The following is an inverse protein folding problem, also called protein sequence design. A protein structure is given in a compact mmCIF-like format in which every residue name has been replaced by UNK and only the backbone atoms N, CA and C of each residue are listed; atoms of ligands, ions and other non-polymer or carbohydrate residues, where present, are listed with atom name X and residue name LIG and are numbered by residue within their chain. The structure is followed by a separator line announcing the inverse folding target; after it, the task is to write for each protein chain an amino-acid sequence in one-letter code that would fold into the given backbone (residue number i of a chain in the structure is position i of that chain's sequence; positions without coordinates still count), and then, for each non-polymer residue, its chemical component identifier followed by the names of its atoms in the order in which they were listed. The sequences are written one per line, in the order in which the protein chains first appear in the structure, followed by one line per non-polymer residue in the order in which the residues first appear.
data_IF_030924522422
#
_entry.id   IF_030924522422
#
_cell.length_a   1.000
_cell.length_b   1.000
_cell.length_c   1.000
_cell.angle_alpha   90.00
_cell.angle_beta   90.00
_cell.angle_gamma   90.00
#
_symmetry.space_group_name_H-M   'P 1'
#
loop_
_entity.id
_entity.type
_entity.pdbx_description
1 polymer ?
#
# COMPACT_ATOMS: atom_id res chain seq x y z
N UNK A 1 53.38 -9.14 -4.95
CA UNK A 1 52.57 -8.58 -6.45
C UNK A 1 50.77 -8.93 -5.45
N UNK A 2 50.08 -7.53 -5.26
CA UNK A 2 48.68 -7.46 -5.57
C UNK A 2 47.70 -7.65 -6.20
N UNK A 3 46.69 -8.73 -6.32
CA UNK A 3 45.98 -8.61 -7.03
C UNK A 3 44.82 -8.46 -6.63
N UNK A 4 44.08 -7.25 -7.72
CA UNK A 4 43.62 -6.41 -7.84
C UNK A 4 42.14 -7.40 -8.47
N UNK A 5 41.26 -7.77 -7.57
CA UNK A 5 40.08 -8.30 -8.24
C UNK A 5 39.10 -6.92 -8.97
N UNK A 6 38.17 -7.65 -9.33
CA UNK A 6 37.24 -6.63 -10.36
C UNK A 6 35.98 -6.30 -9.61
N UNK A 7 36.49 -4.57 -9.66
CA UNK A 7 35.32 -3.76 -8.96
C UNK A 7 33.84 -4.02 -9.62
N UNK A 8 33.18 -4.38 -8.74
CA UNK A 8 31.98 -4.55 -9.20
C UNK A 8 31.09 -3.02 -9.12
N UNK A 9 30.82 -2.78 -10.81
CA UNK A 9 30.34 -1.65 -11.62
C UNK A 9 28.66 -1.14 -10.67
N UNK A 10 28.68 -0.13 -9.96
CA UNK A 10 27.43 0.07 -9.37
C UNK A 10 26.34 0.55 -11.28
N UNK A 11 25.76 -0.34 -11.13
CA UNK A 11 24.28 -0.23 -12.30
C UNK A 11 23.76 0.67 -12.20
N UNK A 12 23.47 1.84 -12.21
CA UNK A 12 22.60 2.85 -11.82
C UNK A 12 21.54 2.47 -12.16
N UNK A 13 20.72 2.46 -11.18
CA UNK A 13 19.34 2.28 -10.92
C UNK A 13 18.67 3.62 -11.79
N UNK A 14 18.17 3.37 -12.73
CA UNK A 14 17.30 4.13 -13.35
C UNK A 14 16.18 5.15 -12.65
N UNK A 15 16.92 6.26 -11.87
CA UNK A 15 15.51 6.77 -11.23
C UNK A 15 14.41 7.08 -11.84
N UNK A 16 13.91 6.83 -11.47
CA UNK A 16 12.32 6.76 -11.91
C UNK A 16 12.01 8.20 -12.16
N UNK A 17 11.79 8.32 -13.75
CA UNK A 17 11.20 9.58 -14.40
C UNK A 17 9.36 9.41 -14.45
N UNK A 18 8.69 10.66 -13.88
CA UNK A 18 7.50 10.58 -13.98
C UNK A 18 6.96 10.41 -16.06
N UNK A 19 6.33 9.28 -15.91
CA UNK A 19 6.10 8.38 -17.58
C UNK A 19 5.26 10.00 -18.10
N UNK A 20 6.05 10.00 -19.29
CA UNK A 20 5.24 10.89 -20.61
C UNK A 20 3.69 10.39 -20.36
N UNK A 21 3.00 11.75 -19.98
CA UNK A 21 1.80 12.03 -20.13
C UNK A 21 0.97 12.11 -21.36
N UNK A 22 0.77 10.63 -21.44
CA UNK A 22 -0.13 10.08 -22.37
C UNK A 22 -0.17 8.77 -23.57
N UNK A 23 0.67 8.25 -22.47
CA UNK A 23 1.01 6.35 -23.19
C UNK A 23 0.78 6.24 -21.94
N UNK A 24 -0.81 4.78 -22.04
CA UNK A 24 -0.57 3.61 -21.15
C UNK A 24 0.27 3.10 -21.62
N UNK A 25 1.13 2.17 -20.46
CA UNK A 25 2.16 1.78 -20.64
C UNK A 25 2.04 0.22 -19.96
N UNK A 26 1.46 -0.74 -21.30
CA UNK A 26 1.03 -1.87 -20.89
C UNK A 26 1.63 -2.57 -21.07
N UNK A 27 2.59 -2.61 -21.90
CA UNK A 27 3.93 -3.54 -21.98
C UNK A 27 4.93 -3.55 -21.25
N UNK A 28 5.13 -2.84 -20.03
CA UNK A 28 6.06 -2.72 -18.97
C UNK A 28 5.22 -3.44 -17.43
N UNK A 29 5.29 -4.23 -16.69
CA UNK A 29 4.77 -4.66 -15.89
C UNK A 29 4.41 -3.47 -14.77
N UNK A 30 3.85 -3.37 -13.73
CA UNK A 30 2.93 -2.42 -12.83
C UNK A 30 2.89 -3.19 -11.68
N UNK A 31 2.95 -2.40 -10.43
CA UNK A 31 2.65 -2.94 -9.08
C UNK A 31 1.10 -3.36 -8.64
N UNK A 32 0.71 -1.98 -9.07
CA UNK A 32 -1.03 -2.48 -8.81
C UNK A 32 -1.76 -3.38 -9.70
N UNK A 33 -1.11 -3.76 -11.33
CA UNK A 33 -1.86 -4.75 -12.03
C UNK A 33 -1.26 -6.27 -11.76
N UNK A 34 -0.21 -6.00 -10.96
CA UNK A 34 0.80 -7.42 -10.48
C UNK A 34 0.47 -7.76 -9.11
N UNK A 35 0.14 -6.86 -8.17
CA UNK A 35 -1.28 -7.46 -7.09
C UNK A 35 -2.23 -7.83 -7.93
N UNK A 36 -3.26 -7.06 -8.35
CA UNK A 36 -3.99 -6.95 -8.57
C UNK A 36 -4.55 -8.61 -9.42
N UNK A 37 -3.46 -9.43 -9.92
CA UNK A 37 -2.93 -11.13 -10.47
C UNK A 37 -3.00 -11.79 -9.47
N UNK A 38 -1.93 -11.22 -8.09
CA UNK A 38 -1.88 -12.10 -6.78
C UNK A 38 -2.92 -12.04 -6.41
N UNK A 39 -3.92 -11.76 -6.02
CA UNK A 39 -5.27 -11.67 -5.34
C UNK A 39 -6.37 -12.06 -6.25
N UNK A 40 -5.90 -12.55 -7.47
CA UNK A 40 -7.02 -12.78 -8.02
C UNK A 40 -8.10 -12.34 -9.25
N UNK A 41 -7.60 -11.02 -9.03
CA UNK A 41 -8.50 -9.77 -10.29
C UNK A 41 -7.98 -10.39 -11.72
N UNK A 42 -8.65 -9.61 -12.63
CA UNK A 42 -8.56 -9.44 -13.97
C UNK A 42 -7.91 -8.68 -14.96
N UNK A 43 -7.79 -7.31 -13.99
CA UNK A 43 -7.59 -5.88 -15.16
C UNK A 43 -5.84 -6.11 -14.82
N UNK A 44 -5.48 -7.13 -15.32
CA UNK A 44 -4.06 -6.99 -15.78
C UNK A 44 -3.64 -7.40 -17.27
N UNK A 45 -2.38 -6.98 -17.33
CA UNK A 45 -1.66 -7.02 -18.90
C UNK A 45 -0.69 -8.10 -19.11
N UNK A 46 -0.22 -9.39 -19.67
CA UNK A 46 0.83 -9.64 -20.41
C UNK A 46 2.40 -9.50 -19.36
N UNK A 47 2.72 -8.70 -19.71
CA UNK A 47 3.35 -7.90 -19.02
C UNK A 47 3.73 -8.03 -17.16
N UNK A 48 2.27 -7.67 -16.57
CA UNK A 48 1.97 -7.92 -15.47
C UNK A 48 1.64 -9.69 -14.75
N UNK A 49 0.87 -10.32 -15.85
CA UNK A 49 1.12 -11.72 -16.02
C UNK A 49 2.78 -12.38 -15.44
N UNK A 50 3.29 -12.27 -16.54
CA UNK A 50 4.98 -12.56 -16.36
C UNK A 50 5.80 -12.47 -15.31
N UNK A 51 5.54 -11.09 -15.18
CA UNK A 51 6.17 -10.20 -13.48
C UNK A 51 5.77 -11.28 -12.24
N UNK A 52 4.21 -11.14 -12.07
CA UNK A 52 3.76 -12.21 -11.04
C UNK A 52 4.15 -13.80 -11.09
N UNK A 53 4.37 -14.23 -12.13
CA UNK A 53 5.27 -15.57 -12.63
C UNK A 53 6.24 -15.60 -12.13
N UNK A 54 7.18 -15.23 -12.41
CA UNK A 54 8.46 -14.79 -11.53
C UNK A 54 8.30 -14.82 -10.51
N UNK A 55 8.16 -13.88 -9.80
CA UNK A 55 7.84 -13.90 -8.17
C UNK A 55 7.09 -15.19 -7.49
N UNK A 56 6.10 -15.91 -7.98
CA UNK A 56 5.61 -17.11 -7.66
C UNK A 56 6.52 -18.47 -7.69
N UNK A 57 7.38 -18.53 -8.80
CA UNK A 57 8.17 -19.28 -9.18
C UNK A 57 9.72 -18.95 -8.23
N UNK A 58 9.03 -17.60 -7.48
CA UNK A 58 10.79 -17.91 -6.65
C UNK A 58 10.23 -17.80 -5.20
N UNK A 59 8.99 -17.09 -4.71
CA UNK A 59 8.37 -16.93 -3.47
C UNK A 59 6.94 -17.06 -3.76
N UNK A 60 6.33 -18.24 -3.15
CA UNK A 60 4.90 -18.56 -3.67
C UNK A 60 4.09 -17.72 -2.61
N UNK A 61 4.83 -17.60 -1.11
CA UNK A 61 4.43 -16.65 -0.39
C UNK A 61 4.08 -15.27 -0.80
N UNK A 62 4.30 -14.82 -1.61
CA UNK A 62 3.81 -13.31 -2.46
C UNK A 62 2.48 -13.31 -2.65
N UNK A 63 1.83 -14.31 -2.47
CA UNK A 63 0.46 -14.11 -2.82
C UNK A 63 -0.42 -14.26 -1.33
N UNK A 64 0.37 -15.29 -0.74
CA UNK A 64 -0.54 -15.49 0.55
C UNK A 64 -0.24 -14.25 1.63
N UNK A 65 0.79 -13.19 1.20
CA UNK A 65 1.22 -11.82 1.95
C UNK A 65 -0.02 -11.43 0.97
N UNK A 66 -0.04 -11.00 -0.38
CA UNK A 66 -1.08 -10.01 -1.04
C UNK A 66 -2.58 -10.25 -0.60
N UNK A 67 -3.05 -11.72 -0.23
CA UNK A 67 -4.08 -11.97 0.02
C UNK A 67 -5.00 -11.92 1.33
N UNK A 68 -3.15 -11.97 2.48
CA UNK A 68 -3.63 -11.50 4.07
C UNK A 68 -3.33 -10.14 4.19
N UNK A 69 -2.78 -9.42 3.16
CA UNK A 69 -2.97 -7.68 3.51
C UNK A 69 -4.50 -6.91 2.93
N UNK A 70 -5.28 -7.96 1.86
CA UNK A 70 -6.61 -7.00 1.48
C UNK A 70 -7.20 -7.67 2.91
N UNK A 71 -7.17 -8.71 3.48
CA UNK A 71 -7.82 -9.22 4.56
C UNK A 71 -7.74 -8.43 5.53
N UNK A 72 -6.42 -8.06 6.23
CA UNK A 72 -6.04 -6.96 7.25
C UNK A 72 -7.02 -5.48 6.54
N UNK A 73 -6.34 -5.01 5.33
CA UNK A 73 -7.26 -3.53 5.02
C UNK A 73 -9.19 -3.90 5.72
N UNK A 74 -9.59 -5.19 5.32
CA UNK A 74 -10.98 -5.14 5.63
C UNK A 74 -11.47 -5.02 6.47
N UNK A 75 -10.72 -5.96 7.83
CA UNK A 75 -10.40 -5.62 9.17
C UNK A 75 -10.51 -4.56 9.94
N UNK A 76 -9.85 -3.48 9.09
CA UNK A 76 -9.22 -2.52 9.79
C UNK A 76 -9.94 -1.58 9.18
N UNK A 77 -10.40 -1.32 8.08
CA UNK A 77 -11.49 -0.63 7.66
C UNK A 77 -12.50 -0.69 8.11
N UNK A 78 -13.68 -1.99 8.54
CA UNK A 78 -14.28 -2.39 9.51
C UNK A 78 -14.22 -1.67 10.96
N UNK A 79 -13.16 -2.11 11.81
CA UNK A 79 -13.18 -1.69 12.71
C UNK A 79 -13.31 -0.27 13.32
N UNK A 80 -12.74 0.57 11.97
CA UNK A 80 -12.44 2.18 11.70
C UNK A 80 -13.89 2.51 12.04
N UNK A 81 -14.39 2.33 11.08
CA UNK A 81 -15.99 2.59 10.65
C UNK A 81 -17.21 2.25 12.02
N UNK A 82 -16.98 1.03 12.59
CA UNK A 82 -17.79 0.76 13.49
C UNK A 82 -17.04 1.66 15.13
N UNK A 83 -15.61 2.37 14.83
CA UNK A 83 -15.56 3.08 15.91
C UNK A 83 -15.76 4.70 15.69
N UNK A 84 -16.86 4.78 14.62
CA UNK A 84 -16.91 6.19 14.45
C UNK A 84 -15.89 7.09 13.44
N UNK A 85 -15.02 6.03 12.90
CA UNK A 85 -14.96 6.83 11.62
C UNK A 85 -15.35 7.13 10.18
N UNK A 86 -15.43 7.95 9.60
CA UNK A 86 -16.57 8.54 8.31
C UNK A 86 -15.71 8.64 7.29
N UNK A 87 -14.55 8.76 7.44
CA UNK A 87 -13.77 9.42 6.32
C UNK A 87 -12.14 8.83 6.58
N UNK A 88 -12.07 8.08 4.72
CA UNK A 88 -11.01 7.44 4.29
C UNK A 88 -10.21 8.19 3.52
N UNK A 89 -8.81 7.91 3.84
CA UNK A 89 -8.16 8.59 2.41
C UNK A 89 -7.86 7.19 2.04
N UNK A 90 -7.54 6.30 0.83
CA UNK A 90 -6.74 5.14 0.95
C UNK A 90 -5.75 5.52 -0.54
N UNK A 91 -4.58 5.45 -0.08
CA UNK A 91 -3.32 6.08 -0.98
C UNK A 91 -3.10 4.67 -1.35
N UNK A 92 -2.41 5.10 -2.51
CA UNK A 92 -2.24 3.82 -3.50
C UNK A 92 -2.92 2.40 -3.72
N UNK A 93 -4.28 2.96 -4.05
CA UNK A 93 -5.42 2.11 -3.68
C UNK A 93 -5.56 0.73 -4.81
N UNK A 94 -4.83 1.22 -5.57
CA UNK A 94 -4.32 0.02 -7.01
C UNK A 94 -5.57 -0.41 -7.86
N UNK A 95 -5.88 -1.12 -8.47
CA UNK A 95 -7.28 -1.47 -9.33
C UNK A 95 -8.54 -1.90 -8.28
N UNK A 96 -9.47 -1.81 -8.40
CA UNK A 96 -10.84 -2.36 -7.95
C UNK A 96 -10.86 -3.19 -7.40
N UNK A 97 -10.82 -3.89 -6.47
CA UNK A 97 -11.33 -5.19 -6.30
C UNK A 97 -12.37 -5.77 -4.97
N UNK A 98 -13.14 -6.56 -5.28
CA UNK A 98 -14.46 -6.89 -4.08
C UNK A 98 -13.88 -7.46 -2.97
N UNK A 99 -14.43 -6.99 -1.77
CA UNK A 99 -14.83 -5.69 -1.53
C UNK A 99 -14.31 -4.54 -1.90
N UNK A 100 -14.31 -3.36 -2.22
CA UNK A 100 -13.71 -1.63 -2.07
C UNK A 100 -13.71 -1.29 -0.79
N UNK A 101 -13.05 -0.40 -0.35
CA UNK A 101 -12.71 0.39 0.69
C UNK A 101 -14.45 0.67 1.29
N UNK A 102 -14.83 1.64 0.25
CA UNK A 102 -16.18 2.44 0.31
C UNK A 102 -17.25 1.01 0.77
N UNK A 103 -17.31 -0.14 0.35
CA UNK A 103 -18.68 -1.18 0.39
C UNK A 103 -18.36 -1.74 1.84
N UNK A 104 -17.22 -1.40 2.03
CA UNK A 104 -17.26 -1.88 3.66
C UNK A 104 -17.29 -1.04 4.72
N UNK A 105 -16.67 0.34 3.93
CA UNK A 105 -17.65 1.63 5.28
C UNK A 105 -18.45 2.02 5.51
N UNK A 106 -19.55 1.92 4.27
CA UNK A 106 -20.73 1.87 3.81
C UNK A 106 -21.45 1.19 4.58
N UNK A 107 -20.72 0.08 4.47
CA UNK A 107 -21.73 -1.56 5.03
C UNK A 107 -22.01 -1.19 6.56
N UNK A 108 -20.86 -0.45 7.42
CA UNK A 108 -21.31 0.12 8.35
C UNK A 108 -21.50 0.98 8.34
N UNK A 109 -21.50 2.41 7.66
CA UNK A 109 -21.94 3.63 8.59
C UNK A 109 -22.56 4.11 6.56
N UNK A 110 -23.05 3.87 5.98
CA UNK A 110 -23.67 4.56 5.02
C UNK A 110 -23.78 5.81 4.49
N UNK A 111 -22.82 6.68 5.32
CA UNK A 111 -22.26 8.13 5.31
C UNK A 111 -20.97 7.86 4.96
N UNK A 112 -19.99 6.93 4.82
CA UNK A 112 -18.76 7.03 5.09
C UNK A 112 -18.44 7.61 4.11
N UNK A 113 -17.63 8.60 3.51
CA UNK A 113 -16.76 9.07 2.48
C UNK A 113 -15.43 8.21 2.34
N UNK A 114 -14.78 8.16 1.21
CA UNK A 114 -13.58 7.16 0.54
C UNK A 114 -13.34 8.51 -0.39
N UNK A 115 -11.82 8.88 -0.53
CA UNK A 115 -11.36 8.91 -1.56
C UNK A 115 -10.19 8.12 -1.73
N UNK A 116 -10.14 7.71 -3.05
CA UNK A 116 -9.00 6.60 -3.10
C UNK A 116 -7.77 7.76 -3.98
N UNK A 117 -6.49 7.22 -4.29
CA UNK A 117 -5.40 8.17 -4.41
C UNK A 117 -4.43 7.00 -5.32
N UNK A 118 -4.24 7.05 -6.27
CA UNK A 118 -3.41 6.38 -6.70
C UNK A 118 -2.37 7.25 -7.92
N UNK A 119 -1.06 6.64 -8.26
CA UNK A 119 -0.71 7.82 -8.93
C UNK A 119 -0.81 7.28 -10.77
N UNK A 120 -0.91 5.27 -10.81
CA UNK A 120 -0.91 5.20 -12.10
C UNK A 120 -1.83 5.48 -12.50
N UNK A 121 -1.63 6.14 -14.15
CA UNK A 121 -2.70 6.68 -15.25
C UNK A 121 -3.86 5.63 -15.13
N UNK A 122 -3.65 4.18 -15.39
CA UNK A 122 -4.90 3.23 -15.41
C UNK A 122 -5.25 2.91 -14.51
N UNK A 123 -4.72 2.88 -13.42
CA UNK A 123 -5.64 2.70 -11.90
C UNK A 123 -6.49 3.82 -12.02
N UNK A 124 -6.07 5.18 -11.93
CA UNK A 124 -6.59 6.13 -11.99
C UNK A 124 -8.24 6.30 -12.94
N UNK A 125 -8.17 5.72 -13.93
CA UNK A 125 -8.92 5.51 -15.16
C UNK A 125 -10.09 4.48 -14.41
N UNK A 126 -9.76 3.39 -14.39
CA UNK A 126 -10.43 2.30 -13.42
C UNK A 126 -11.16 2.68 -12.62
N UNK A 127 -10.29 3.25 -11.76
CA UNK A 127 -11.12 4.13 -10.16
C UNK A 127 -12.29 5.13 -10.79
N UNK A 128 -11.72 6.18 -11.63
CA UNK A 128 -12.90 6.80 -11.73
C UNK A 128 -14.18 6.35 -12.46
N UNK A 129 -13.58 4.94 -13.30
CA UNK A 129 -14.83 4.20 -14.11
C UNK A 129 -15.91 3.92 -12.62
N UNK A 130 -15.48 3.14 -12.18
CA UNK A 130 -15.63 2.23 -11.24
C UNK A 130 -16.04 2.48 -9.81
N UNK A 131 -15.41 3.55 -9.15
CA UNK A 131 -15.49 4.23 -7.71
C UNK A 131 -15.91 5.25 -7.63
N UNK A 132 -16.23 6.15 -8.62
CA UNK A 132 -16.83 7.46 -8.19
C UNK A 132 -18.65 6.47 -8.40
N UNK A 133 -19.07 6.53 -7.39
CA UNK A 133 -19.93 6.67 -6.45
C UNK A 133 -20.70 7.37 -5.26
N UNK A 134 -21.69 7.40 -5.12
CA UNK A 134 -22.23 8.15 -3.66
C UNK A 134 -21.06 8.21 -2.47
N UNK A 135 -20.43 9.18 -2.30
CA UNK A 135 -19.68 9.37 -1.05
C UNK A 135 -18.06 8.78 -1.39
N UNK A 136 -17.79 8.73 -2.51
CA UNK A 136 -16.53 8.29 -3.08
C UNK A 136 -16.37 9.17 -4.26
N UNK A 137 -14.93 9.42 -4.30
CA UNK A 137 -13.79 9.87 -5.70
C UNK A 137 -12.35 9.23 -5.42
N UNK A 138 -12.02 9.14 -7.04
CA UNK A 138 -10.73 8.77 -7.24
C UNK A 138 -9.77 9.55 -7.57
N UNK A 139 -9.08 9.87 -7.12
CA UNK A 139 -8.16 11.30 -7.72
C UNK A 139 -6.86 10.90 -8.42
N UNK A 140 -6.12 11.00 -9.21
CA UNK A 140 -4.59 11.05 -9.42
C UNK A 140 -3.58 11.81 -8.97
N UNK A 141 -2.89 11.07 -7.88
CA UNK A 141 -2.18 11.74 -7.39
C UNK A 141 -0.71 10.71 -6.31
N UNK A 142 0.68 11.49 -6.21
CA UNK A 142 1.63 10.62 -5.93
C UNK A 142 2.01 10.75 -4.56
N UNK A 143 2.31 10.07 -3.60
CA UNK A 143 2.16 9.82 -1.94
C UNK A 143 3.45 10.65 -1.62
N UNK A 144 4.86 10.62 -2.73
CA UNK A 144 5.67 11.21 -2.78
C UNK A 144 5.79 12.88 -2.78
N UNK A 145 4.70 13.42 -3.29
CA UNK A 145 3.78 14.56 -2.95
C UNK A 145 2.98 14.89 -2.33
N UNK A 146 3.08 14.80 -0.95
CA UNK A 146 1.51 14.62 0.33
C UNK A 146 0.85 15.96 0.12
N UNK A 147 1.94 16.93 -0.29
CA UNK A 147 1.28 18.53 -0.63
C UNK A 147 0.18 18.68 -1.58
N UNK A 148 0.87 17.86 -2.81
CA UNK A 148 -0.53 17.97 -3.93
C UNK A 148 -1.68 16.79 -3.56
N UNK A 149 -1.68 15.86 -3.13
CA UNK A 149 -2.34 14.88 -2.70
C UNK A 149 -3.37 15.95 -2.15
N UNK A 150 -3.03 16.65 -0.90
CA UNK A 150 -3.97 17.20 0.02
C UNK A 150 -4.63 18.23 -0.34
N UNK A 151 -3.93 18.83 -1.40
CA UNK A 151 -3.93 19.82 -2.10
C UNK A 151 -5.33 20.09 -3.27
N UNK A 152 -5.40 18.64 -3.48
CA UNK A 152 -6.53 18.07 -5.03
C UNK A 152 -7.70 18.36 -4.37
N UNK A 153 -8.43 19.15 -5.08
CA UNK A 153 -9.71 19.46 -4.78
C UNK A 153 -10.76 18.84 -4.99
N UNK A 154 -10.49 17.45 -4.98
CA UNK A 154 -11.74 16.77 -5.42
C UNK A 154 -11.21 15.63 -3.95
N UNK A 155 -10.38 15.90 -3.22
CA UNK A 155 -10.12 15.14 -1.93
C UNK A 155 -10.59 16.70 -0.85
N UNK A 156 -10.11 17.48 -1.12
CA UNK A 156 -10.95 18.55 -0.03
C UNK A 156 -12.21 18.83 -0.03
N UNK A 157 -13.29 18.48 -1.41
CA UNK A 157 -15.20 18.54 -1.61
C UNK A 157 -15.50 17.35 -0.62
N UNK A 158 -14.45 16.33 -0.58
CA UNK A 158 -15.19 15.33 -0.30
C UNK A 158 -14.99 15.03 1.36
N UNK A 159 -13.46 15.07 1.71
CA UNK A 159 -12.96 15.13 2.93
C UNK A 159 -12.94 16.39 4.01
N UNK A 160 -13.30 16.29 4.99
CA UNK A 160 -12.71 17.54 5.93
C UNK A 160 -12.25 17.13 6.75
N UNK A 161 -10.84 17.72 6.99
CA UNK A 161 -9.53 17.35 7.53
C UNK A 161 -9.88 18.18 9.35
N UNK A 162 -11.38 18.68 9.19
CA UNK A 162 -11.38 19.13 11.01
C UNK A 162 -11.81 17.60 11.37
N UNK A 163 -12.32 16.79 11.21
CA UNK A 163 -12.83 15.90 11.57
C UNK A 163 -11.89 14.38 11.18
N UNK A 164 -11.95 13.65 11.88
CA UNK A 164 -11.16 12.53 11.97
C UNK A 164 -11.22 11.74 10.28
N UNK A 165 -10.05 11.06 10.25
CA UNK A 165 -9.77 10.37 8.48
C UNK A 165 -8.56 9.59 9.26
N UNK A 166 -9.76 8.24 8.05
CA UNK A 166 -8.51 7.09 8.25
C UNK A 166 -7.51 7.34 7.34
N UNK A 167 -6.44 7.53 7.22
CA UNK A 167 -5.77 7.21 6.03
C UNK A 167 -5.03 5.91 5.96
N UNK A 168 -5.11 5.30 4.67
CA UNK A 168 -4.95 4.22 4.65
C UNK A 168 -3.71 3.84 3.50
N UNK A 169 -2.73 3.37 3.70
CA UNK A 169 -1.25 3.13 3.04
C UNK A 169 -0.98 1.36 3.46
N UNK A 170 -1.49 0.87 2.82
CA UNK A 170 -1.19 -0.49 2.45
C UNK A 170 -0.45 -1.35 1.57
N UNK A 171 1.06 -1.86 1.99
CA UNK A 171 1.70 -2.52 0.59
C UNK A 171 2.23 -1.34 -0.43
N UNK A 172 2.20 0.20 0.31
CA UNK A 172 2.93 1.31 -0.56
C UNK A 172 3.90 1.66 -0.40
N UNK A 173 4.65 2.08 1.26
CA UNK A 173 6.14 2.65 1.35
C UNK A 173 6.79 1.85 1.26
N UNK A 174 6.41 0.46 0.77
CA UNK A 174 7.48 -1.02 0.31
C UNK A 174 8.20 0.06 -0.98
N UNK A 175 7.54 0.73 -1.95
CA UNK A 175 8.05 1.60 -3.64
C UNK A 175 8.46 2.39 -2.88
N UNK A 176 8.68 3.52 -1.97
CA UNK A 176 9.46 4.70 -1.92
C UNK A 176 10.92 4.31 -0.59
N UNK A 177 11.91 4.39 -1.15
CA UNK A 177 13.07 4.35 -1.35
C UNK A 177 13.39 5.43 0.47
N UNK A 178 14.66 4.89 1.05
CA UNK A 178 14.72 6.03 2.69
C UNK A 178 14.63 7.83 2.11
N UNK A 179 15.92 8.02 0.59
CA UNK A 179 16.09 8.66 0.39
C UNK A 179 15.17 9.64 -0.46
N UNK A 180 13.96 9.14 -0.02
CA UNK A 180 12.56 10.09 -0.80
C UNK A 180 11.72 10.28 0.82
N UNK A 181 12.25 10.06 1.50
CA UNK A 181 11.98 10.51 3.35
C UNK A 181 10.60 9.86 3.54
N UNK A 182 9.95 8.77 3.21
CA UNK A 182 8.73 7.97 4.02
C UNK A 182 8.33 8.57 5.38
N UNK A 183 8.92 8.13 6.31
CA UNK A 183 8.73 8.84 7.06
C UNK A 183 8.42 10.19 7.59
N UNK A 184 8.79 11.03 6.66
CA UNK A 184 8.00 12.38 6.11
C UNK A 184 6.99 12.88 6.12
N UNK A 185 7.07 11.82 4.46
CA UNK A 185 5.82 11.49 3.93
C UNK A 185 4.32 11.46 5.10
N UNK A 186 4.66 10.47 5.83
CA UNK A 186 3.82 9.43 6.79
C UNK A 186 3.27 10.86 7.57
N UNK A 187 4.46 11.32 8.45
CA UNK A 187 4.19 12.92 9.18
C UNK A 187 3.52 13.87 8.95
N UNK A 188 3.87 14.01 7.49
CA UNK A 188 3.13 14.80 6.74
C UNK A 188 1.69 14.37 6.60
N UNK A 189 0.85 13.95 6.05
CA UNK A 189 -0.23 13.36 5.79
C UNK A 189 -0.76 13.41 7.30
N UNK A 190 -0.24 12.81 8.89
CA UNK A 190 -0.59 12.56 9.71
C UNK A 190 -0.96 13.83 10.53
N UNK A 191 0.23 15.02 9.75
CA UNK A 191 -0.05 16.40 10.81
C UNK A 191 -1.13 17.37 9.82
N UNK A 192 -1.88 16.84 8.63
CA UNK A 192 -2.72 17.96 7.70
C UNK A 192 -4.39 16.88 8.88
N UNK A 193 -4.18 15.62 9.41
CA UNK A 193 -5.84 14.92 9.47
C UNK A 193 -6.11 15.56 11.01
N UNK A 194 -7.52 15.64 11.50
CA UNK A 194 -7.56 15.95 12.82
C UNK A 194 -6.86 14.93 13.97
N UNK A 195 -7.03 15.47 15.40
CA UNK A 195 -6.61 14.54 16.25
C UNK A 195 -7.97 13.21 16.39
N UNK A 196 -7.61 12.37 16.61
CA UNK A 196 -8.62 11.02 16.48
C UNK A 196 -8.53 10.26 15.09
N UNK A 197 -7.93 11.05 14.26
CA UNK A 197 -8.19 10.50 12.82
C UNK A 197 -6.40 9.17 12.96
N UNK A 198 -6.56 7.96 11.81
CA UNK A 198 -6.38 6.88 12.44
C UNK A 198 -5.27 6.75 11.46
N UNK A 199 -3.98 6.53 11.49
CA UNK A 199 -3.42 5.59 10.52
C UNK A 199 -3.46 4.16 9.88
N UNK A 200 -4.02 3.29 9.22
CA UNK A 200 -3.66 2.30 8.64
C UNK A 200 -2.39 1.74 7.97
N UNK A 201 -1.44 1.05 8.16
CA UNK A 201 -0.28 0.97 7.93
C UNK A 201 0.10 -0.96 7.48
N UNK A 202 0.86 -1.23 6.46
CA UNK A 202 0.98 -2.46 6.23
C UNK A 202 1.95 -2.45 5.36
N UNK A 203 3.45 -3.05 5.57
CA UNK A 203 4.40 -3.11 4.80
C UNK A 203 4.98 -4.35 4.79
N UNK A 204 5.68 -4.98 3.68
CA UNK A 204 6.75 -6.35 3.38
C UNK A 204 8.19 -5.89 4.41
N UNK A 205 8.24 -7.27 4.93
CA UNK A 205 9.67 -7.68 5.85
C UNK A 205 10.33 -8.96 5.54
N UNK A 206 11.65 -8.62 5.52
CA UNK A 206 12.36 -9.77 5.55
C UNK A 206 12.22 -10.39 6.67
N UNK A 207 11.21 -10.23 7.91
CA UNK A 207 11.88 -10.79 9.43
C UNK A 207 11.47 -12.44 9.53
N UNK A 208 10.37 -12.75 8.27
CA UNK A 208 9.62 -13.81 8.20
C UNK A 208 10.13 -14.60 7.47
N UNK A 209 11.26 -14.46 6.58
CA UNK A 209 11.89 -15.37 5.62
C UNK A 209 12.99 -16.08 5.95
N UNK A 210 13.53 -17.31 5.27
CA UNK A 210 14.43 -18.12 5.93
C UNK A 210 15.68 -18.06 5.41
N UNK A 211 15.57 -17.13 4.10
CA UNK A 211 16.53 -16.70 2.86
C UNK A 211 16.61 -15.82 2.09
N UNK A 212 16.91 -14.75 3.46
CA UNK A 212 16.45 -12.89 3.15
C UNK A 212 17.06 -12.55 1.99
N UNK A 213 18.13 -12.33 1.86
CA UNK A 213 19.21 -11.95 0.76
C UNK A 213 18.62 -12.11 -0.59
N UNK A 214 18.23 -13.60 -0.96
CA UNK A 214 18.54 -14.05 -2.19
C UNK A 214 16.83 -13.65 -3.02
N UNK A 215 16.02 -14.37 -2.32
CA UNK A 215 14.49 -13.93 -2.07
C UNK A 215 14.21 -12.19 -2.87
N UNK A 216 14.59 -11.68 -1.38
CA UNK A 216 14.84 -9.92 -2.07
C UNK A 216 15.07 -9.76 -3.01
N UNK A 217 16.46 -9.82 -3.51
CA UNK A 217 17.31 -9.83 -4.72
C UNK A 217 16.77 -9.78 -5.62
N UNK A 218 15.79 -11.21 -5.72
CA UNK A 218 15.01 -11.71 -6.95
C UNK A 218 13.63 -11.39 -7.10
N UNK A 219 13.00 -11.16 -5.89
CA UNK A 219 11.89 -9.61 -6.12
C UNK A 219 12.41 -8.52 -6.42
N UNK A 220 13.04 -8.33 -6.34
CA UNK A 220 13.37 -6.43 -6.65
C UNK A 220 14.10 -6.56 -8.24
N UNK A 221 14.49 -7.96 -8.48
CA UNK A 221 15.58 -7.86 -9.54
C UNK A 221 14.27 -8.19 -10.75
N UNK A 222 14.36 -7.07 -12.10
CA UNK A 222 13.67 -7.23 -12.80
C UNK A 222 12.00 -6.28 -12.36
N UNK A 223 12.10 -5.68 -11.24
CA UNK A 223 11.20 -4.85 -11.39
C UNK A 223 11.60 -3.33 -11.57
N UNK A 224 10.44 -2.57 -12.27
CA UNK A 224 10.72 -1.13 -12.55
C UNK A 224 10.80 -0.50 -11.69
N UNK A 225 10.16 -0.94 -10.51
CA UNK A 225 10.09 -0.14 -9.11
C UNK A 225 11.02 -0.95 -8.24
N UNK A 226 11.37 0.47 -7.70
CA UNK A 226 12.70 -0.61 -5.96
C UNK A 226 11.48 -0.93 -5.35
N UNK A 227 11.86 -2.67 -4.74
CA UNK A 227 10.93 -2.89 -3.37
C UNK A 227 11.97 -3.01 -2.76
N UNK A 228 11.48 -1.85 -1.33
CA UNK A 228 12.32 -1.82 -0.16
C UNK A 228 11.43 -2.89 0.78
N UNK A 229 12.38 -3.89 1.50
CA UNK A 229 11.76 -4.36 2.56
C UNK A 229 12.61 -3.44 4.13
N UNK A 230 11.48 -3.56 5.20
CA UNK A 230 11.95 -2.56 6.05
C UNK A 230 12.36 -4.31 7.13
N UNK A 231 12.61 -4.08 8.69
CA UNK A 231 12.59 -4.58 9.46
C UNK A 231 11.33 -4.35 10.87
N UNK A 232 11.27 -5.06 11.50
CA UNK A 232 10.15 -4.21 12.12
C UNK A 232 10.27 -3.03 12.97
N UNK A 233 11.64 -3.03 12.96
CA UNK A 233 12.08 -1.62 13.85
C UNK A 233 11.61 -0.70 12.73
N UNK A 234 12.29 -0.42 11.61
CA UNK A 234 12.12 0.89 11.01
C UNK A 234 10.45 0.84 10.55
N UNK A 235 9.80 -0.30 10.29
CA UNK A 235 8.23 -0.09 10.01
C UNK A 235 7.64 0.29 11.40
N UNK A 236 7.90 0.38 12.63
CA UNK A 236 7.57 1.14 13.76
C UNK A 236 8.29 2.74 13.81
N UNK A 237 8.96 3.36 13.08
CA UNK A 237 9.07 4.20 12.59
C UNK A 237 7.79 5.51 12.33
N UNK A 238 7.19 4.49 11.56
CA UNK A 238 6.21 5.31 10.39
C UNK A 238 5.04 5.31 11.58
N UNK A 239 5.19 4.50 12.89
CA UNK A 239 4.27 5.16 13.99
C UNK A 239 4.12 6.21 14.70
N UNK A 240 5.28 6.95 14.38
CA UNK A 240 6.32 7.85 16.06
C UNK A 240 5.02 8.72 16.76
N UNK A 241 4.50 9.12 17.27
CA UNK A 241 3.66 9.85 17.94
C UNK A 241 2.58 9.61 17.44
N UNK A 242 1.88 8.65 17.60
CA UNK A 242 0.79 8.21 17.09
C UNK A 242 0.46 6.70 18.42
N UNK A 243 -0.65 6.76 18.34
CA UNK A 243 -1.25 5.59 19.68
C UNK A 243 -1.46 4.05 19.03
N UNK A 244 -0.50 3.03 18.73
CA UNK A 244 -1.02 1.91 18.43
C UNK A 244 -2.31 1.32 18.70
N UNK A 245 -3.04 1.20 17.88
CA UNK A 245 -3.99 0.24 18.48
C UNK A 245 -4.01 -1.71 18.93
N UNK A 246 -4.34 -2.01 20.02
CA UNK A 246 -4.04 -3.68 20.32
C UNK A 246 -4.62 -3.76 19.25
N UNK A 247 -3.74 -5.26 18.70
CA UNK A 247 -2.31 -5.86 19.22
C UNK A 247 -1.32 -5.17 18.80
N UNK A 248 -1.24 -3.85 18.54
CA UNK A 248 -0.16 -3.38 18.19
C UNK A 248 0.60 -3.56 16.20
N UNK A 249 1.87 -3.35 16.46
CA UNK A 249 2.54 -3.72 14.83
C UNK A 249 2.55 -5.28 14.49
N UNK A 250 2.15 -6.06 14.14
CA UNK A 250 2.12 -7.05 14.28
C UNK A 250 2.15 -7.82 12.85
N UNK A 251 2.16 -9.23 12.52
CA UNK A 251 1.99 -10.00 11.35
C UNK A 251 0.50 -10.10 10.84
N UNK A 252 0.48 -9.76 9.69
CA UNK A 252 -1.21 -9.47 9.09
C UNK A 252 -2.43 -10.03 9.64
N UNK A 253 -2.08 -11.51 9.76
CA UNK A 253 -2.86 -12.52 10.00
C UNK A 253 -3.12 -12.13 11.51
N UNK A 254 -2.34 -11.90 12.48
CA UNK A 254 -2.88 -11.47 13.66
C UNK A 254 -3.58 -10.57 13.86
N UNK A 255 -3.38 -9.30 13.33
CA UNK A 255 -3.72 -8.19 14.00
C UNK A 255 -5.64 -8.37 13.57
N UNK A 256 -6.26 -8.35 14.60
CA UNK A 256 -7.70 -8.83 15.43
C UNK A 256 -8.42 -9.92 14.17
N UNK A 257 -8.00 -10.84 13.85
CA UNK A 257 -8.14 -12.24 13.36
C UNK A 257 -10.04 -12.23 13.57
N UNK A 258 -10.59 -12.43 12.00
CA UNK A 258 -12.29 -12.20 11.85
C UNK A 258 -12.52 -14.16 12.17
N UNK A 259 -13.47 -14.13 12.23
CA UNK A 259 -14.21 -15.33 11.99
C UNK A 259 -13.68 -16.14 10.36
N UNK A 260 -13.02 -17.18 10.60
CA UNK A 260 -12.94 -17.87 9.09
C UNK A 260 -11.05 -18.08 9.34
N UNK A 261 -10.86 -18.92 8.04
CA UNK A 261 -9.61 -19.26 8.15
C UNK A 261 -8.72 -18.08 7.57
N UNK A 262 -7.68 -17.80 8.06
CA UNK A 262 -6.62 -16.35 8.12
C UNK A 262 -5.39 -17.48 7.44
N UNK A 263 -4.42 -16.53 6.42
CA UNK A 263 -3.39 -17.43 6.29
C UNK A 263 -2.46 -17.88 7.11
N UNK A 264 -1.79 -18.84 6.67
CA UNK A 264 -0.93 -19.52 7.58
C UNK A 264 0.62 -18.50 8.27
N UNK A 265 0.75 -17.83 9.31
CA UNK A 265 1.35 -16.93 9.38
C UNK A 265 2.78 -17.29 8.83
N UNK A 266 3.46 -18.37 8.92
CA UNK A 266 5.09 -18.83 8.04
C UNK A 266 4.80 -18.27 7.35
N UNK A 267 3.72 -18.09 6.34
CA UNK A 267 3.57 -17.65 4.59
C UNK A 267 3.19 -16.16 4.43
N UNK A 268 3.46 -15.90 5.20
CA UNK A 268 3.06 -13.82 5.35
C UNK A 268 3.87 -13.06 5.50
N UNK A 269 4.67 -12.28 4.51
CA UNK A 269 5.63 -11.60 5.27
C UNK A 269 5.55 -10.23 4.57
N UNK A 270 4.47 -9.90 6.03
CA UNK A 270 4.59 -8.41 6.14
C UNK A 270 3.86 -8.39 7.58
N UNK A 271 4.20 -7.28 7.77
CA UNK A 271 3.49 -6.66 9.37
C UNK A 271 2.67 -5.31 8.61
N UNK A 272 1.19 -5.40 9.96
CA UNK A 272 0.40 -4.85 9.70
C UNK A 272 0.04 -4.02 11.16
N UNK A 273 0.01 -2.70 11.21
CA UNK A 273 -0.64 -1.19 12.45
C UNK A 273 -1.41 -0.57 12.22
N UNK A 274 -2.44 -0.46 13.51
CA UNK A 274 -3.40 0.76 13.35
C UNK A 274 -3.15 1.64 14.03
N UNK A 275 -2.53 2.77 14.47
CA UNK A 275 -2.52 3.86 15.05
C UNK A 275 -3.49 4.91 14.99
N UNK A 276 -3.72 5.50 16.40
CA UNK A 276 -4.23 6.87 16.09
C UNK A 276 -3.79 8.40 16.36
N UNK A 277 -3.74 8.77 15.68
CA UNK A 277 -3.51 10.37 16.60
C UNK A 277 -3.65 10.86 17.63
N UNK A 278 -3.00 11.41 18.90
CA UNK A 278 -3.82 11.90 19.83
C UNK A 278 -4.86 13.11 19.83
#
# INVERSE_FOLDING_TARGET
MKSSGPGIGLLRTRAWRPADHGRLAVSEANPARVYNYLVGGKDNYLADYEQAQRFLGVAPEVRDTALSNRRFLHRAVRHLAASGISQFLDIGAGLPANPNVHEIAQGVNPRARVVYADHDPIVASHGQARLSVSGTTMVRADVRSPDDLLGHEELRRLLDPAQPVAILLTLVLDYIEDLEDPVGIVRRLMDWAAPGSCLVLSHATGDFTLDTDREWEIISFGNPVSLVARDRAGIMEFFTGLDLLAPGLVQLPSWRPGIGAESDPSRVWAYGGVARKP
#
